data_IF_324834137163
#
_entry.id   IF_324834137163
#
_cell.length_a   1.000
_cell.length_b   1.000
_cell.length_c   1.000
_cell.angle_alpha   90.00
_cell.angle_beta   90.00
_cell.angle_gamma   90.00
#
_symmetry.space_group_name_H-M   'P 1'
#
loop_
_entity.id
_entity.type
_entity.pdbx_description
1 polymer ?
#
# COMPACT_ATOMS: atom_id res chain seq x y z
N UNK A 1 1.01 2.18 -2.40
CA UNK A 1 0.04 1.72 -2.81
C UNK A 1 -1.06 2.75 -3.92
N UNK A 2 -2.15 2.21 -5.45
CA UNK A 2 -2.29 3.22 -5.74
C UNK A 2 -4.00 3.18 -5.44
N UNK A 3 -4.29 3.95 -4.53
CA UNK A 3 -5.87 3.87 -4.30
C UNK A 3 -6.90 4.10 -5.39
N UNK A 4 -6.31 4.42 -6.73
CA UNK A 4 -6.54 5.12 -7.63
C UNK A 4 -7.83 3.54 -8.69
N UNK A 5 -6.71 2.58 -8.28
CA UNK A 5 -7.14 1.51 -8.73
C UNK A 5 -7.95 0.45 -7.61
N UNK A 6 -8.86 -0.41 -8.51
CA UNK A 6 -9.83 -1.22 -8.05
C UNK A 6 -8.77 -2.50 -7.44
N UNK A 7 -8.40 -2.61 -8.50
CA UNK A 7 -7.14 -4.29 -8.32
C UNK A 7 -5.52 -3.70 -8.06
N UNK A 8 -5.20 -5.03 -7.32
CA UNK A 8 -3.88 -5.00 -7.51
C UNK A 8 -3.23 -5.53 -8.58
N UNK A 9 -1.99 -4.37 -9.20
CA UNK A 9 -1.14 -5.09 -10.08
C UNK A 9 -0.24 -5.42 -10.20
N UNK A 10 0.51 -6.42 -10.16
CA UNK A 10 1.46 -7.33 -10.07
C UNK A 10 1.94 -8.35 -11.70
N UNK A 11 2.99 -8.14 -11.94
CA UNK A 11 3.95 -8.75 -12.82
C UNK A 11 5.09 -9.61 -12.60
N UNK A 12 5.80 -10.83 -12.51
CA UNK A 12 7.03 -11.08 -12.03
C UNK A 12 7.60 -11.25 -13.09
N UNK A 13 6.64 -11.32 -14.46
CA UNK A 13 7.70 -11.21 -15.82
C UNK A 13 8.69 -9.93 -16.18
N UNK A 14 8.23 -8.47 -15.36
CA UNK A 14 9.16 -7.55 -15.63
C UNK A 14 10.04 -8.31 -14.77
N UNK A 15 11.58 -8.30 -15.47
CA UNK A 15 12.51 -8.59 -14.88
C UNK A 15 13.69 -7.57 -14.17
N UNK A 16 13.81 -6.95 -15.90
CA UNK A 16 14.97 -5.38 -16.19
C UNK A 16 14.47 -4.49 -14.72
N UNK A 17 15.01 -4.22 -14.40
CA UNK A 17 15.43 -2.84 -13.38
C UNK A 17 14.73 -1.43 -13.52
N UNK A 18 15.05 -0.92 -14.43
CA UNK A 18 14.62 0.03 -15.02
C UNK A 18 13.35 0.18 -15.46
N UNK A 19 12.60 -1.11 -16.13
CA UNK A 19 11.23 -1.12 -16.70
C UNK A 19 10.37 -1.17 -15.42
N UNK A 20 11.05 -2.44 -14.62
CA UNK A 20 10.22 -2.26 -12.47
C UNK A 20 10.52 -0.95 -12.29
N UNK A 21 11.18 0.20 -12.04
CA UNK A 21 11.27 1.06 -11.73
C UNK A 21 9.95 2.06 -12.50
N UNK A 22 10.26 1.79 -13.72
CA UNK A 22 9.08 2.74 -14.39
C UNK A 22 7.82 1.85 -13.98
N UNK A 23 7.45 1.03 -14.15
CA UNK A 23 6.00 0.57 -13.65
C UNK A 23 5.36 0.16 -12.44
N UNK A 24 6.35 0.00 -11.73
CA UNK A 24 6.13 -0.44 -10.21
C UNK A 24 7.46 1.56 -8.86
N UNK A 25 7.57 2.19 -9.68
CA UNK A 25 8.14 3.22 -8.91
C UNK A 25 9.49 2.81 -8.50
N UNK A 26 9.60 2.03 -8.53
CA UNK A 26 10.69 0.86 -7.69
C UNK A 26 11.73 -0.14 -8.24
N UNK A 27 12.83 0.08 -8.39
CA UNK A 27 13.66 -1.19 -9.07
C UNK A 27 13.40 -2.63 -8.29
N UNK A 28 13.06 -2.32 -7.23
CA UNK A 28 12.86 -3.89 -6.49
C UNK A 28 11.01 -4.11 -6.30
N UNK A 29 10.04 -3.28 -7.13
CA UNK A 29 8.88 -3.82 -6.72
C UNK A 29 8.14 -4.49 -7.89
N UNK A 30 7.64 -5.61 -7.30
CA UNK A 30 7.07 -6.07 -8.65
C UNK A 30 5.35 -6.01 -8.74
N UNK A 31 5.30 -5.03 -7.87
CA UNK A 31 3.60 -4.66 -7.50
C UNK A 31 3.05 -3.66 -7.28
N UNK A 32 1.73 -2.62 -7.71
CA UNK A 32 1.60 -1.86 -7.02
C UNK A 32 -0.16 -2.80 -6.12
N UNK A 33 0.16 -2.21 -5.08
CA UNK A 33 -1.28 -2.33 -4.60
C UNK A 33 -2.56 -1.85 -4.60
N UNK A 34 -3.97 -2.24 -5.15
CA UNK A 34 -5.10 -1.17 -5.05
C UNK A 34 -5.39 -1.40 -4.09
N UNK A 35 -7.08 -1.04 -4.14
CA UNK A 35 -7.98 -1.42 -3.02
C UNK A 35 -8.63 -2.71 -2.53
N UNK A 36 -8.04 -3.47 -3.50
CA UNK A 36 -8.62 -4.97 -3.16
C UNK A 36 -7.77 -5.46 -2.48
N UNK A 37 -6.40 -4.78 -1.72
CA UNK A 37 -5.65 -5.44 -0.58
C UNK A 37 -6.27 -5.49 0.63
N UNK A 38 -6.85 -4.85 0.91
CA UNK A 38 -7.56 -4.90 2.23
C UNK A 38 -8.63 -6.27 2.14
N UNK A 39 -9.49 -6.29 0.79
CA UNK A 39 -10.21 -7.64 1.45
C UNK A 39 -9.34 -8.86 0.92
N UNK A 40 -7.94 -8.88 0.02
CA UNK A 40 -6.68 -9.65 0.63
C UNK A 40 -6.14 -10.08 1.84
N UNK A 41 -6.40 -9.11 2.56
CA UNK A 41 -5.53 -9.30 3.88
C UNK A 41 -6.94 -9.65 4.78
N UNK A 42 -8.06 -9.88 4.81
CA UNK A 42 -9.44 -10.19 5.17
C UNK A 42 -9.28 -11.92 4.76
N UNK A 43 -9.30 -12.04 3.75
CA UNK A 43 -9.37 -13.31 3.01
C UNK A 43 -8.52 -14.63 3.76
N UNK A 44 -7.36 -13.84 4.36
CA UNK A 44 -6.19 -14.58 4.76
C UNK A 44 -6.16 -15.09 6.21
N UNK A 45 -7.29 -14.28 6.81
CA UNK A 45 -7.39 -14.27 8.01
C UNK A 45 -7.15 -13.17 9.52
N UNK A 46 -7.04 -12.32 8.98
CA UNK A 46 -6.52 -10.96 9.68
C UNK A 46 -7.87 -10.00 10.08
N UNK A 47 -8.17 -9.62 10.51
CA UNK A 47 -9.57 -8.85 11.11
C UNK A 47 -8.42 -7.34 10.65
N UNK A 48 -8.83 -6.55 9.56
CA UNK A 48 -7.58 -5.43 8.60
C UNK A 48 -9.12 -3.70 9.70
N UNK A 49 -8.09 -3.38 9.70
CA UNK A 49 -8.73 -1.99 10.14
C UNK A 49 -8.18 -0.82 9.23
N UNK A 50 -8.77 -0.13 8.24
CA UNK A 50 -8.18 0.93 7.33
C UNK A 50 -8.19 2.16 7.84
N UNK A 51 -7.03 2.26 8.60
CA UNK A 51 -6.46 3.90 8.81
C UNK A 51 -5.85 4.79 8.32
N UNK A 52 -6.38 6.13 8.43
CA UNK A 52 -6.03 7.19 7.46
C UNK A 52 -5.55 8.08 8.92
N UNK A 53 -4.42 7.75 9.17
CA UNK A 53 -3.65 8.37 10.04
C UNK A 53 -3.23 10.02 10.02
N UNK A 54 -2.92 10.24 8.32
CA UNK A 54 -2.76 11.62 7.80
C UNK A 54 -3.98 12.54 7.47
N UNK A 55 -5.22 11.76 8.40
CA UNK A 55 -6.66 12.71 8.45
C UNK A 55 -6.18 13.08 10.34
N UNK A 56 -5.74 12.00 10.78
CA UNK A 56 -6.15 12.42 12.54
C UNK A 56 -4.92 13.01 13.54
N UNK A 57 -3.95 12.71 12.97
CA UNK A 57 -2.51 12.71 13.53
C UNK A 57 -2.07 14.49 13.27
N UNK A 58 -1.69 15.04 14.14
CA UNK A 58 -0.61 16.41 14.05
C UNK A 58 0.17 16.35 12.47
N UNK A 59 0.93 17.77 12.37
CA UNK A 59 1.54 17.54 11.13
C UNK A 59 2.86 17.61 11.69
N UNK A 60 3.11 17.80 12.53
CA UNK A 60 4.57 17.40 13.16
C UNK A 60 4.77 16.14 13.32
N UNK A 61 4.05 15.18 14.02
CA UNK A 61 3.89 13.48 13.54
C UNK A 61 3.57 12.81 12.19
N UNK A 62 3.03 13.40 11.68
CA UNK A 62 2.98 13.04 10.18
C UNK A 62 4.41 13.45 9.30
N UNK A 63 4.95 14.44 9.81
CA UNK A 63 6.12 15.08 9.15
C UNK A 63 7.51 14.08 9.98
N UNK A 64 7.68 13.89 11.48
CA UNK A 64 8.21 12.93 12.22
C UNK A 64 8.63 11.33 11.81
N UNK A 65 6.97 10.90 11.35
CA UNK A 65 7.26 9.45 10.84
C UNK A 65 6.51 8.67 9.39
N UNK A 66 7.41 10.31 8.48
CA UNK A 66 7.14 10.37 7.08
C UNK A 66 6.20 9.83 6.49
N UNK A 67 5.08 10.10 6.59
CA UNK A 67 3.77 9.33 6.48
C UNK A 67 3.32 10.31 4.75
N UNK A 68 3.21 9.28 4.60
CA UNK A 68 2.07 9.86 3.00
C UNK A 68 0.93 10.62 2.82
N UNK A 69 1.11 11.76 2.46
CA UNK A 69 -0.63 12.14 2.70
C UNK A 69 -1.68 11.61 1.89
N UNK A 70 -2.51 11.25 2.69
CA UNK A 70 -3.81 10.89 2.52
C UNK A 70 -3.42 9.11 2.03
N UNK A 71 -2.41 8.47 2.43
CA UNK A 71 -2.21 6.93 2.51
C UNK A 71 -2.87 6.15 3.65
N UNK A 72 -3.83 5.31 3.14
CA UNK A 72 -4.29 4.28 4.28
C UNK A 72 -3.70 3.22 4.52
N UNK A 73 -3.38 2.96 6.20
CA UNK A 73 -2.69 1.95 6.38
C UNK A 73 -3.13 1.01 6.95
N UNK A 74 -3.20 -0.18 6.32
CA UNK A 74 -4.01 -1.47 7.24
C UNK A 74 -3.29 -1.87 7.90
N UNK A 75 -3.94 -1.54 9.34
CA UNK A 75 -3.61 -2.06 10.67
C UNK A 75 -4.46 -3.50 10.44
N UNK A 76 -3.65 -4.47 10.90
CA UNK A 76 -4.15 -5.66 11.05
C UNK A 76 -3.94 -6.63 12.88
N UNK A 77 -4.88 -7.37 12.78
CA UNK A 77 -5.11 -8.16 14.33
C UNK A 77 -4.99 -9.52 13.54
N UNK A 78 -4.35 -10.30 14.38
CA UNK A 78 -4.24 -11.89 13.97
C UNK A 78 -5.66 -12.37 14.99
N UNK A 79 -6.46 -13.15 14.05
CA UNK A 79 -7.59 -13.87 14.61
C UNK A 79 -7.23 -14.90 15.43
#
# INVERSE_FOLDING_TARGET
QDLSREKTFEDDTITDRKERAKIFGQYDHVRVYGRDYFDKLRRIGFKVDEVAYTAQLPEEDITKYCLAKGEIIPVVYRS
#
